data_IF_730107461861
#
_entry.id   IF_730107461861
#
_cell.length_a   1.000
_cell.length_b   1.000
_cell.length_c   1.000
_cell.angle_alpha   90.00
_cell.angle_beta   90.00
_cell.angle_gamma   90.00
#
_symmetry.space_group_name_H-M   'P 1'
#
loop_
_entity.id
_entity.type
_entity.pdbx_description
1 polymer ?
#
# COMPACT_ATOMS: atom_id res chain seq x y z
N UNK A 1 -7.23 -16.00 7.05
CA UNK A 1 -6.49 -15.65 8.20
C UNK A 1 -7.86 -15.30 9.09
N UNK A 2 -7.91 -15.46 10.23
CA UNK A 2 -8.96 -15.27 10.97
C UNK A 2 -8.57 -14.35 11.74
N UNK A 3 -9.28 -12.95 11.18
CA UNK A 3 -9.45 -12.08 11.42
C UNK A 3 -9.62 -11.08 12.76
N UNK A 4 -10.81 -12.05 13.51
CA UNK A 4 -11.39 -12.05 14.31
C UNK A 4 -10.52 -11.91 15.63
N UNK A 5 -9.16 -13.03 15.71
CA UNK A 5 -8.47 -12.92 16.64
C UNK A 5 -7.75 -11.89 16.87
N UNK A 6 -7.21 -11.43 15.55
CA UNK A 6 -6.21 -9.95 15.85
C UNK A 6 -7.26 -8.70 16.35
N UNK A 7 -8.03 -8.59 16.39
CA UNK A 7 -9.24 -7.87 17.38
C UNK A 7 -9.20 -8.13 19.05
N UNK A 8 -9.10 -8.94 19.18
CA UNK A 8 -9.85 -9.52 20.33
C UNK A 8 -8.26 -9.13 21.58
N UNK A 9 -6.89 -9.12 20.57
CA UNK A 9 -5.69 -8.70 21.63
C UNK A 9 -5.83 -7.41 22.08
N UNK A 10 -5.44 -7.83 23.62
CA UNK A 10 -5.24 -6.27 24.28
C UNK A 10 -3.81 -5.90 24.31
N UNK A 11 -3.58 -4.43 24.24
CA UNK A 11 -1.87 -3.52 24.19
C UNK A 11 -1.27 -4.79 25.36
N UNK A 12 -1.43 -5.45 26.11
CA UNK A 12 -0.52 -6.51 26.90
C UNK A 12 -0.54 -7.60 25.96
N UNK A 13 -1.24 -8.06 25.17
CA UNK A 13 -1.15 -9.21 24.71
C UNK A 13 0.01 -9.92 23.27
N UNK A 14 0.96 -9.17 23.61
CA UNK A 14 1.86 -8.92 22.67
C UNK A 14 2.28 -10.57 22.33
N UNK A 15 2.38 -11.02 21.11
CA UNK A 15 2.98 -12.59 21.15
C UNK A 15 4.30 -12.96 21.60
N UNK A 16 4.16 -13.49 22.69
CA UNK A 16 5.51 -13.29 23.04
C UNK A 16 6.08 -14.46 23.13
N UNK A 17 6.00 -15.74 22.22
CA UNK A 17 6.45 -16.64 21.99
C UNK A 17 7.66 -16.16 20.52
N UNK A 18 6.85 -15.91 19.63
CA UNK A 18 7.00 -14.87 18.43
C UNK A 18 8.19 -13.86 18.95
N UNK A 19 8.35 -12.86 19.87
CA UNK A 19 8.97 -11.94 20.71
C UNK A 19 10.42 -12.93 21.57
N UNK A 20 10.27 -14.43 22.03
CA UNK A 20 11.03 -14.90 22.76
C UNK A 20 11.92 -15.28 21.38
N UNK A 21 11.58 -15.84 20.17
CA UNK A 21 12.17 -15.99 19.08
C UNK A 21 13.05 -15.28 18.47
N UNK A 22 12.30 -14.30 18.31
CA UNK A 22 13.59 -12.98 17.64
C UNK A 22 14.51 -12.29 18.37
N UNK A 23 14.25 -12.55 19.99
CA UNK A 23 15.00 -11.64 21.16
C UNK A 23 16.82 -11.95 20.61
N UNK A 24 17.11 -12.98 20.26
CA UNK A 24 18.49 -12.94 20.09
C UNK A 24 18.89 -12.40 19.52
N UNK A 25 18.49 -12.13 17.98
CA UNK A 25 18.97 -11.53 17.04
C UNK A 25 19.69 -9.86 17.74
N UNK A 26 18.84 -9.59 19.17
CA UNK A 26 19.40 -8.39 19.83
C UNK A 26 20.41 -8.45 21.14
N UNK A 27 20.90 -10.10 20.90
CA UNK A 27 21.53 -10.04 22.56
C UNK A 27 23.20 -9.63 22.12
N UNK A 28 23.46 -8.96 21.28
CA UNK A 28 25.17 -8.37 21.31
C UNK A 28 24.81 -6.97 20.82
N UNK A 29 23.46 -6.58 20.64
CA UNK A 29 23.57 -5.25 20.44
C UNK A 29 23.35 -4.04 21.41
N UNK A 30 24.36 -2.93 21.68
CA UNK A 30 23.94 -2.16 22.73
C UNK A 30 22.73 -1.66 22.97
N UNK A 31 22.50 -1.53 24.36
CA UNK A 31 20.70 -1.51 24.65
C UNK A 31 20.54 -0.01 24.16
N UNK A 32 21.13 1.25 24.23
CA UNK A 32 21.40 2.02 23.85
C UNK A 32 20.79 2.83 22.49
N UNK A 33 21.23 1.91 21.74
CA UNK A 33 21.10 1.95 20.27
C UNK A 33 19.48 1.74 19.86
N UNK A 34 18.83 3.30 19.19
CA UNK A 34 17.54 2.95 18.75
C UNK A 34 17.24 1.83 17.92
N UNK A 35 16.05 1.20 18.52
CA UNK A 35 15.37 0.31 17.04
C UNK A 35 14.35 0.85 16.60
N UNK A 36 14.20 0.96 15.02
CA UNK A 36 12.43 0.69 14.39
C UNK A 36 11.89 0.01 13.65
N UNK A 37 11.07 -0.71 14.82
CA UNK A 37 10.44 -2.01 13.43
C UNK A 37 9.44 -1.26 12.69
N UNK A 38 8.61 -2.21 11.37
CA UNK A 38 8.03 -1.80 10.74
C UNK A 38 6.48 -2.96 11.06
N UNK A 39 7.36 -3.74 11.59
CA UNK A 39 6.65 -4.63 12.02
C UNK A 39 6.64 -5.58 13.82
N UNK A 40 5.16 -5.63 14.10
CA UNK A 40 5.42 -5.93 15.45
C UNK A 40 6.42 -6.75 15.98
N UNK A 41 6.40 -7.89 15.71
CA UNK A 41 7.60 -9.10 16.29
C UNK A 41 9.07 -8.19 16.52
N UNK A 42 9.78 -7.74 15.38
CA UNK A 42 10.85 -6.74 16.04
C UNK A 42 11.20 -6.02 17.43
N UNK A 43 9.34 -4.98 16.56
CA UNK A 43 9.62 -4.44 18.26
C UNK A 43 9.37 -4.71 18.90
N UNK A 44 8.29 -5.88 19.44
CA UNK A 44 8.65 -7.23 20.84
C UNK A 44 9.27 -7.48 20.99
N UNK A 45 10.01 -7.96 20.05
CA UNK A 45 11.68 -8.70 20.23
C UNK A 45 13.02 -7.97 20.99
N UNK A 46 12.50 -6.79 20.46
CA UNK A 46 13.25 -5.61 21.08
C UNK A 46 13.40 -5.50 22.39
N UNK A 47 11.97 -5.16 22.76
CA UNK A 47 11.73 -4.57 24.36
C UNK A 47 11.65 -6.21 25.10
N UNK A 48 11.68 -7.19 24.32
CA UNK A 48 11.62 -8.76 25.03
C UNK A 48 13.61 -8.72 25.46
N UNK A 49 14.20 -8.31 24.59
CA UNK A 49 15.60 -8.30 24.73
C UNK A 49 16.35 -6.88 25.17
N UNK A 50 15.00 -5.98 26.29
CA UNK A 50 15.60 -5.68 27.15
C UNK A 50 15.82 -3.78 26.23
N UNK A 51 15.90 -3.82 24.81
CA UNK A 51 16.32 -2.73 24.46
C UNK A 51 15.91 -1.36 24.94
N UNK A 52 16.30 0.07 24.67
CA UNK A 52 15.51 0.97 25.59
C UNK A 52 15.25 2.13 24.75
N UNK A 53 15.16 2.25 23.61
CA UNK A 53 14.50 2.85 22.78
C UNK A 53 13.91 2.34 21.42
N UNK A 54 12.62 2.17 21.55
CA UNK A 54 12.07 1.26 20.76
C UNK A 54 10.70 1.61 20.18
N UNK A 55 10.83 1.89 18.52
CA UNK A 55 10.20 2.74 17.80
C UNK A 55 9.27 1.44 16.50
N UNK A 56 7.59 1.63 16.53
CA UNK A 56 6.93 0.06 16.11
C UNK A 56 6.57 1.30 15.09
N UNK A 57 6.96 1.42 13.75
CA UNK A 57 6.59 1.82 12.53
C UNK A 57 5.26 1.50 12.14
N UNK A 58 3.61 2.01 12.27
CA UNK A 58 2.61 1.27 12.16
C UNK A 58 2.19 1.68 10.49
N UNK A 59 2.49 0.59 9.54
CA UNK A 59 1.58 1.05 8.44
C UNK A 59 0.64 1.13 8.08
N UNK A 60 -0.24 0.61 8.82
CA UNK A 60 -1.67 0.54 8.14
C UNK A 60 -2.44 1.78 8.81
N UNK A 61 -3.14 2.38 8.10
CA UNK A 61 -4.16 3.19 8.68
C UNK A 61 -5.29 2.67 9.44
N UNK A 62 -5.63 1.07 9.41
CA UNK A 62 -6.43 0.58 10.25
C UNK A 62 -6.03 -0.44 11.68
N UNK A 63 -6.83 0.77 12.98
CA UNK A 63 -6.33 0.27 14.18
C UNK A 63 -5.98 -1.22 14.28
N UNK A 64 -5.38 -2.13 14.24
CA UNK A 64 -5.33 -3.57 14.71
C UNK A 64 -4.49 -3.99 16.04
N UNK A 65 -4.79 -4.77 16.74
CA UNK A 65 -3.80 -5.59 17.61
C UNK A 65 -3.08 -5.69 17.54
N UNK A 66 -2.50 -6.45 16.70
CA UNK A 66 -1.68 -6.95 15.63
C UNK A 66 -0.44 -5.74 15.97
N UNK A 67 -0.64 -5.24 15.62
CA UNK A 67 0.44 -3.74 15.41
C UNK A 67 1.13 -3.44 17.20
N UNK A 68 0.53 -3.96 18.11
CA UNK A 68 0.99 -3.33 19.63
C UNK A 68 2.04 -3.90 19.81
N UNK A 69 2.55 -3.51 20.25
CA UNK A 69 4.49 -3.53 21.06
C UNK A 69 4.24 -3.29 22.50
N UNK A 70 4.16 -3.61 23.66
CA UNK A 70 3.70 -2.78 24.94
C UNK A 70 5.45 -2.68 25.14
N UNK A 71 5.78 -1.04 25.24
CA UNK A 71 7.17 -0.46 26.37
C UNK A 71 7.64 0.23 25.09
N UNK A 72 7.03 0.13 23.85
CA UNK A 72 7.82 0.72 22.59
C UNK A 72 7.02 1.83 22.30
N UNK A 73 7.08 3.23 21.37
CA UNK A 73 6.29 4.23 20.77
C UNK A 73 6.06 3.52 19.26
N UNK A 74 4.89 4.05 19.39
CA UNK A 74 3.91 3.70 18.42
C UNK A 74 3.95 4.65 17.49
N UNK A 75 4.66 4.53 15.81
CA UNK A 75 4.15 5.98 15.38
C UNK A 75 2.67 5.60 14.20
N UNK A 76 2.16 6.74 13.94
CA UNK A 76 0.42 6.53 13.48
C UNK A 76 0.34 7.21 12.28
N UNK A 77 -0.32 7.47 11.66
CA UNK A 77 -0.40 7.94 10.04
C UNK A 77 -1.64 9.11 10.09
N UNK A 78 -2.59 8.33 10.92
CA UNK A 78 -3.98 9.06 10.56
C UNK A 78 -4.48 9.21 12.07
N UNK A 79 -5.60 10.19 12.01
CA UNK A 79 -6.70 10.71 13.28
C UNK A 79 -7.69 9.22 13.32
N UNK A 80 -7.83 8.46 12.64
CA UNK A 80 -8.50 7.47 12.92
C UNK A 80 -7.83 6.68 13.60
N UNK A 81 -6.48 6.05 13.04
CA UNK A 81 -5.69 5.46 13.91
C UNK A 81 -5.23 5.71 15.55
N UNK A 82 -5.64 6.90 15.81
CA UNK A 82 -5.04 6.89 16.81
C UNK A 82 -6.22 7.01 17.76
N UNK A 83 -7.41 7.27 16.92
CA UNK A 83 -8.49 7.18 17.95
C UNK A 83 -9.03 5.34 18.44
N UNK A 84 -8.64 4.72 17.06
CA UNK A 84 -8.70 3.54 17.30
C UNK A 84 -7.69 2.59 18.42
N UNK A 85 -6.65 3.22 18.34
CA UNK A 85 -5.65 2.71 19.49
C UNK A 85 -5.85 3.00 20.70
N UNK A 86 -6.21 4.20 20.98
CA UNK A 86 -6.87 4.84 22.29
C UNK A 86 -7.79 4.32 23.12
N UNK A 87 -8.68 3.53 22.29
CA UNK A 87 -9.84 2.93 22.50
C UNK A 87 -9.76 1.52 22.75
N UNK A 88 -9.48 0.74 21.73
CA UNK A 88 -8.93 -0.78 21.19
C UNK A 88 -10.33 -1.48 21.55
N UNK A 89 -11.37 -0.93 21.60
CA UNK A 89 -12.77 -1.48 21.96
C UNK A 89 -13.38 -1.57 20.79
N UNK A 90 -13.34 -1.05 19.60
CA UNK A 90 -14.02 -0.77 18.42
C UNK A 90 -14.35 -2.05 17.74
N UNK A 91 -13.54 -3.31 17.88
CA UNK A 91 -13.57 -4.59 17.08
C UNK A 91 -14.05 -5.42 17.54
N UNK A 92 -14.27 -5.38 18.97
CA UNK A 92 -15.15 -6.63 19.34
C UNK A 92 -16.44 -5.68 20.96
N UNK A 93 -17.06 -5.62 20.54
CA UNK A 93 -18.26 -4.75 21.45
C UNK A 93 -18.12 -5.52 22.72
N UNK A 94 -18.23 -6.67 22.83
CA UNK A 94 -18.11 -7.62 24.41
C UNK A 94 -17.39 -7.27 25.09
N UNK A 95 -16.11 -7.37 24.72
CA UNK A 95 -15.07 -6.66 25.22
C UNK A 95 -14.20 -5.71 25.18
N UNK A 96 -13.96 -5.07 26.41
CA UNK A 96 -13.36 -3.82 26.60
C UNK A 96 -11.70 -4.27 26.44
N UNK A 97 -10.76 -3.93 25.80
CA UNK A 97 -9.13 -3.88 25.75
C UNK A 97 -8.71 -2.58 26.54
N UNK A 98 -7.54 -2.77 27.34
CA UNK A 98 -6.98 -1.86 27.82
C UNK A 98 -6.30 -1.06 26.35
N UNK A 99 -6.27 0.24 26.43
CA UNK A 99 -5.96 1.07 25.58
C UNK A 99 -4.56 1.72 25.56
N UNK A 100 -4.26 1.59 24.87
CA UNK A 100 -3.00 2.27 24.86
C UNK A 100 -2.91 3.71 25.30
N UNK A 101 -1.37 3.68 26.14
CA UNK A 101 -1.21 4.87 26.92
C UNK A 101 -0.92 6.26 25.79
N UNK A 102 -1.32 8.03 26.18
CA UNK A 102 -1.36 8.88 24.85
C UNK A 102 0.39 8.65 24.64
N UNK A 103 0.84 8.61 25.40
CA UNK A 103 2.91 8.93 25.40
C UNK A 103 3.09 8.16 24.46
N UNK A 104 2.74 6.78 24.28
CA UNK A 104 3.23 5.76 23.24
C UNK A 104 2.96 5.59 22.35
N UNK A 105 1.86 7.35 21.72
CA UNK A 105 1.57 6.82 20.26
C UNK A 105 2.13 8.24 20.08
N UNK A 106 2.78 8.49 18.84
CA UNK A 106 3.07 9.49 17.76
C UNK A 106 2.38 9.45 16.39
N UNK A 107 1.57 11.35 16.26
CA UNK A 107 1.08 10.86 15.14
C UNK A 107 2.42 11.91 14.01
N UNK A 108 2.69 10.78 13.05
CA UNK A 108 4.15 11.54 12.63
C UNK A 108 3.10 11.64 10.60
N UNK A 109 1.82 11.20 10.54
CA UNK A 109 1.11 11.91 9.01
C UNK A 109 1.55 10.23 8.11
N UNK A 110 1.41 10.45 6.82
CA UNK A 110 1.87 8.94 6.17
C UNK A 110 2.51 9.58 5.65
N UNK A 111 3.46 7.37 5.78
CA UNK A 111 4.69 7.45 4.99
C UNK A 111 4.52 7.87 3.59
N UNK A 112 4.96 8.45 2.46
CA UNK A 112 4.97 8.58 1.41
C UNK A 112 6.54 8.48 0.75
N UNK A 113 6.63 8.06 -0.61
CA UNK A 113 7.53 8.24 -1.13
C UNK A 113 7.89 9.72 -1.69
N UNK A 114 8.99 10.04 -1.62
CA UNK A 114 9.81 11.63 -1.76
C UNK A 114 9.44 12.23 -2.89
N UNK A 115 9.12 11.34 -4.28
CA UNK A 115 9.17 11.55 -5.62
C UNK A 115 7.34 11.65 -5.73
N UNK A 116 6.67 11.44 -4.84
CA UNK A 116 5.29 11.59 -5.19
C UNK A 116 4.82 12.76 -3.97
N UNK A 117 6.09 13.35 -3.27
CA UNK A 117 5.64 14.19 -2.66
C UNK A 117 5.85 15.34 -3.50
N UNK A 118 7.65 15.43 -3.85
CA UNK A 118 7.98 16.94 -4.63
C UNK A 118 7.17 17.20 -5.95
N UNK A 119 6.78 15.64 -6.61
CA UNK A 119 5.97 15.79 -7.80
C UNK A 119 4.59 16.43 -7.84
N UNK A 120 3.82 16.56 -6.57
CA UNK A 120 2.17 17.18 -6.45
C UNK A 120 2.02 18.00 -7.20
N UNK A 121 3.00 19.56 -7.14
CA UNK A 121 2.63 20.56 -7.86
C UNK A 121 2.49 20.51 -9.21
N UNK A 122 3.41 19.69 -9.70
CA UNK A 122 3.90 19.13 -11.23
C UNK A 122 2.65 18.62 -11.81
N UNK A 123 2.85 17.45 -11.30
CA UNK A 123 1.77 16.78 -11.59
C UNK A 123 0.13 17.25 -11.80
N UNK A 124 -0.21 17.47 -10.91
CA UNK A 124 -1.64 18.22 -10.73
C UNK A 124 -1.95 19.03 -11.63
N UNK A 125 -0.68 19.79 -12.11
CA UNK A 125 -1.10 20.91 -12.65
C UNK A 125 -0.68 19.90 -14.23
N UNK A 126 -0.12 19.07 -14.54
CA UNK A 126 -0.29 18.34 -15.78
C UNK A 126 -1.76 17.59 -15.95
N UNK A 127 -2.30 17.13 -14.85
CA UNK A 127 -3.84 16.94 -14.62
C UNK A 127 -4.94 17.93 -15.53
N UNK A 128 -4.52 18.77 -14.68
CA UNK A 128 -5.17 20.23 -15.24
C UNK A 128 -5.00 20.86 -17.14
N UNK A 129 -4.64 20.52 -16.97
CA UNK A 129 -3.73 20.86 -18.51
C UNK A 129 -4.28 19.35 -19.65
N UNK A 130 -4.25 18.19 -19.07
CA UNK A 130 -4.71 17.06 -20.13
C UNK A 130 -6.49 17.22 -19.71
N UNK A 131 -7.19 17.20 -19.20
CA UNK A 131 -8.55 17.54 -18.81
C UNK A 131 -8.94 18.74 -19.92
N UNK A 132 -8.19 19.94 -20.18
CA UNK A 132 -8.45 21.17 -20.29
C UNK A 132 -8.63 21.08 -21.94
N UNK A 133 -7.19 20.33 -22.32
CA UNK A 133 -6.84 20.04 -23.47
C UNK A 133 -7.86 18.58 -24.16
N UNK A 134 -8.72 18.31 -23.74
CA UNK A 134 -9.53 17.22 -23.96
C UNK A 134 -8.77 15.42 -24.24
N UNK A 135 -8.14 15.32 -23.63
CA UNK A 135 -7.07 14.22 -23.22
C UNK A 135 -7.90 12.98 -22.72
N UNK A 136 -7.88 11.44 -22.62
CA UNK A 136 -8.13 10.89 -22.35
C UNK A 136 -7.97 10.65 -21.06
N UNK A 137 -8.78 10.74 -19.77
CA UNK A 137 -8.79 10.57 -18.68
C UNK A 137 -8.18 8.86 -18.45
N UNK A 138 -7.35 9.17 -17.27
CA UNK A 138 -6.23 8.11 -16.63
C UNK A 138 -6.62 7.34 -15.55
N UNK A 139 -6.92 6.23 -15.56
CA UNK A 139 -7.36 5.82 -14.45
C UNK A 139 -6.32 4.40 -13.69
N UNK A 140 -6.08 4.29 -12.64
CA UNK A 140 -5.14 3.39 -11.99
C UNK A 140 -5.71 1.99 -11.35
N UNK A 141 -5.76 1.19 -12.26
CA UNK A 141 -5.91 0.24 -10.91
C UNK A 141 -4.40 -0.71 -10.12
N UNK A 142 -4.66 -0.80 -9.04
CA UNK A 142 -3.48 -1.62 -8.91
C UNK A 142 -3.96 -2.81 -7.58
N UNK A 143 -3.44 -3.85 -7.71
CA UNK A 143 -3.58 -5.23 -6.81
C UNK A 143 -3.18 -4.98 -5.75
N UNK A 144 -3.42 -5.32 -4.61
CA UNK A 144 -2.80 -5.10 -3.45
C UNK A 144 -1.78 -6.07 -3.16
N UNK A 145 -1.32 -6.30 -1.81
CA UNK A 145 -0.70 -7.32 -1.84
C UNK A 145 -1.03 -9.00 -1.27
N UNK A 146 -2.47 -8.98 -1.31
CA UNK A 146 -3.05 -9.75 -1.32
C UNK A 146 -3.72 -10.73 -2.50
N UNK A 147 -3.24 -10.17 -3.67
CA UNK A 147 -3.68 -10.58 -4.91
C UNK A 147 -5.48 -10.37 -5.20
N UNK A 148 -5.90 -9.68 -3.59
CA UNK A 148 -7.52 -9.88 -4.42
C UNK A 148 -8.31 -8.78 -4.71
N UNK A 149 -9.78 -8.85 -4.80
CA UNK A 149 -10.38 -7.75 -5.59
C UNK A 149 -10.58 -7.74 -7.54
N UNK A 150 -9.98 -9.03 -8.02
CA UNK A 150 -10.11 -9.51 -9.40
C UNK A 150 -11.52 -9.02 -9.64
N UNK A 151 -12.61 -9.26 -9.02
CA UNK A 151 -14.00 -9.00 -9.27
C UNK A 151 -14.26 -7.70 -9.46
N UNK A 152 -13.90 -6.73 -8.87
CA UNK A 152 -14.00 -5.34 -8.97
C UNK A 152 -13.40 -4.91 -10.20
N UNK A 153 -12.03 -5.22 -9.92
CA UNK A 153 -11.21 -4.91 -11.61
C UNK A 153 -12.35 -5.50 -12.49
N UNK A 154 -12.31 -6.03 -12.64
CA UNK A 154 -13.61 -6.72 -14.42
C UNK A 154 -14.42 -6.15 -13.87
N UNK A 155 -15.44 -5.78 -13.18
CA UNK A 155 -16.37 -4.76 -13.01
C UNK A 155 -15.80 -3.20 -13.51
N UNK A 156 -14.98 -2.47 -13.42
CA UNK A 156 -14.50 -1.33 -13.14
C UNK A 156 -14.12 -1.43 -15.30
N UNK A 157 -13.55 -2.18 -15.49
CA UNK A 157 -12.89 -2.65 -16.51
C UNK A 157 -14.02 -2.86 -17.75
N UNK A 158 -14.97 -3.60 -17.76
CA UNK A 158 -15.90 -3.60 -18.61
C UNK A 158 -17.19 -2.26 -18.67
N UNK A 159 -16.65 -1.21 -17.38
CA UNK A 159 -17.42 -0.15 -17.38
C UNK A 159 -16.89 0.86 -18.31
N UNK A 160 -15.56 1.00 -17.99
CA UNK A 160 -14.61 1.72 -18.85
C UNK A 160 -14.03 1.37 -20.20
N UNK A 161 -14.29 0.42 -20.82
CA UNK A 161 -14.07 -0.65 -22.36
C UNK A 161 -14.93 0.79 -22.90
N UNK A 162 -16.36 1.19 -23.37
CA UNK A 162 -16.77 1.76 -23.79
C UNK A 162 -15.97 3.33 -24.29
N UNK A 163 -15.80 3.69 -22.91
CA UNK A 163 -14.71 5.22 -23.26
C UNK A 163 -13.01 4.66 -23.70
N UNK A 164 -12.72 4.22 -23.51
CA UNK A 164 -11.53 3.87 -24.20
C UNK A 164 -11.64 3.38 -25.78
N UNK A 165 -12.80 2.50 -25.94
CA UNK A 165 -12.50 2.51 -27.60
C UNK A 165 -13.21 4.09 -28.00
N UNK A 166 -13.58 4.90 -27.53
CA UNK A 166 -13.83 6.50 -27.96
C UNK A 166 -12.69 7.10 -27.68
N UNK A 167 -11.47 6.26 -27.13
CA UNK A 167 -9.94 7.04 -26.80
C UNK A 167 -10.88 8.23 -25.65
N UNK A 168 -11.82 8.01 -24.82
CA UNK A 168 -11.89 8.96 -23.72
C UNK A 168 -11.06 8.86 -22.26
N UNK A 169 -10.91 7.59 -22.46
CA UNK A 169 -10.55 7.05 -21.41
C UNK A 169 -9.01 6.05 -21.98
N UNK A 170 -7.55 5.99 -20.59
CA UNK A 170 -6.80 5.13 -20.61
C UNK A 170 -6.52 4.60 -19.26
N UNK A 171 -6.59 3.48 -19.02
CA UNK A 171 -5.98 2.34 -18.30
C UNK A 171 -4.95 1.51 -17.84
N UNK A 172 -4.67 1.88 -16.84
CA UNK A 172 -3.22 1.48 -16.09
C UNK A 172 -4.10 0.33 -15.00
N UNK A 173 -3.79 -1.29 -15.27
CA UNK A 173 -3.78 -2.59 -14.44
C UNK A 173 -2.29 -2.94 -14.21
N UNK A 174 -2.62 -2.52 -13.06
CA UNK A 174 -0.89 -2.88 -11.91
C UNK A 174 -1.26 -4.10 -11.42
N UNK A 175 -0.81 -5.52 -12.04
CA UNK A 175 -1.14 -6.93 -10.88
C UNK A 175 -0.44 -6.85 -9.99
N UNK A 176 0.69 -6.56 -10.33
CA UNK A 176 1.81 -6.63 -8.41
C UNK A 176 2.69 -7.82 -9.38
N UNK A 177 3.00 -9.18 -8.41
CA UNK A 177 3.49 -10.42 -8.59
C UNK A 177 1.92 -11.50 -9.17
N UNK A 178 1.14 -11.03 -9.44
CA UNK A 178 0.02 -11.84 -9.62
C UNK A 178 -0.37 -11.73 -11.11
N UNK A 179 0.66 -12.33 -11.75
CA UNK A 179 0.72 -13.07 -13.56
C UNK A 179 -0.89 -13.07 -13.72
N UNK A 180 -1.33 -14.37 -13.00
CA UNK A 180 -2.41 -15.04 -12.82
C UNK A 180 -4.15 -13.98 -13.03
N UNK A 181 -3.61 -13.07 -12.22
CA UNK A 181 -4.89 -12.13 -12.35
C UNK A 181 -5.60 -11.09 -13.70
N UNK A 182 -3.84 -10.83 -14.48
CA UNK A 182 -4.22 -10.57 -15.40
C UNK A 182 -4.67 -11.32 -16.14
N UNK A 183 -4.14 -12.87 -16.17
CA UNK A 183 -5.04 -13.50 -17.40
C UNK A 183 -6.02 -13.85 -17.00
N UNK A 184 -6.46 -13.94 -16.01
CA UNK A 184 -7.78 -14.11 -15.18
C UNK A 184 -8.66 -13.33 -16.36
N UNK A 185 -8.40 -11.93 -16.10
CA UNK A 185 -9.06 -11.16 -16.63
C UNK A 185 -9.23 -10.53 -18.01
N UNK A 186 -8.24 -10.99 -18.73
CA UNK A 186 -7.96 -11.42 -20.09
C UNK A 186 -8.87 -12.64 -20.89
N UNK A 187 -9.22 -13.62 -19.50
CA UNK A 187 -10.34 -14.38 -20.25
C UNK A 187 -11.83 -14.45 -19.56
N UNK A 188 -11.57 -13.42 -18.30
CA UNK A 188 -13.21 -13.18 -18.66
C UNK A 188 -13.80 -11.61 -19.46
N UNK A 189 -12.94 -10.82 -19.72
CA UNK A 189 -12.59 -10.04 -20.77
C UNK A 189 -12.32 -9.73 -21.77
N UNK A 190 -12.75 -10.69 -23.05
CA UNK A 190 -11.70 -10.90 -24.10
C UNK A 190 -11.58 -9.58 -24.85
N UNK A 191 -12.67 -8.39 -24.78
CA UNK A 191 -12.23 -7.57 -25.58
C UNK A 191 -11.09 -6.51 -25.25
N UNK A 192 -10.98 -6.67 -24.14
CA UNK A 192 -9.59 -6.33 -23.63
C UNK A 192 -8.28 -5.91 -24.71
N UNK A 193 -7.96 -7.61 -25.03
CA UNK A 193 -6.80 -7.77 -26.10
C UNK A 193 -6.74 -6.69 -27.25
N UNK A 194 -7.99 -6.08 -27.29
CA UNK A 194 -8.19 -5.34 -28.80
C UNK A 194 -7.54 -3.69 -28.04
N UNK A 195 -6.98 -3.68 -26.81
CA UNK A 195 -6.60 -2.51 -26.53
C UNK A 195 -5.31 -2.82 -25.53
N UNK A 196 -5.40 -3.56 -25.69
CA UNK A 196 -4.18 -4.02 -24.71
C UNK A 196 -2.92 -4.16 -24.77
N UNK A 197 -1.78 -3.86 -23.90
CA UNK A 197 -0.51 -3.34 -23.97
C UNK A 197 -0.06 -4.30 -22.47
N UNK A 198 1.28 -4.86 -23.02
CA UNK A 198 1.76 -5.74 -21.93
C UNK A 198 2.77 -4.99 -21.58
N UNK A 199 3.35 -4.50 -20.22
CA UNK A 199 4.70 -4.12 -19.64
C UNK A 199 4.94 -5.65 -19.17
N UNK A 200 5.30 -6.13 -19.02
CA UNK A 200 5.48 -7.63 -18.33
C UNK A 200 6.74 -8.03 -18.01
N UNK A 201 7.63 -8.27 -16.91
CA UNK A 201 8.86 -8.35 -16.18
C UNK A 201 10.08 -7.85 -17.25
N UNK A 202 9.63 -6.23 -17.09
CA UNK A 202 10.85 -5.28 -18.09
C UNK A 202 10.58 -4.09 -17.14
N UNK A 203 11.08 -4.02 -16.26
CA UNK A 203 11.63 -2.90 -15.78
C UNK A 203 11.60 -1.39 -16.79
N UNK A 204 12.45 -1.53 -17.46
CA UNK A 204 13.14 -0.37 -17.98
C UNK A 204 11.87 -0.24 -18.92
N UNK A 205 11.13 -0.92 -19.60
CA UNK A 205 10.05 -0.34 -20.72
C UNK A 205 8.79 0.17 -19.41
N UNK A 206 8.85 -0.11 -17.82
CA UNK A 206 7.88 0.65 -17.39
C UNK A 206 8.21 1.44 -17.18
N UNK A 207 9.57 2.03 -16.88
CA UNK A 207 10.05 3.23 -16.77
C UNK A 207 10.35 4.37 -17.99
N UNK A 208 9.85 3.67 -18.79
CA UNK A 208 10.20 4.02 -20.49
C UNK A 208 8.53 4.78 -20.77
N UNK A 209 8.17 4.08 -20.52
CA UNK A 209 6.38 4.13 -20.36
C UNK A 209 5.83 5.38 -19.47
N UNK A 210 6.12 5.18 -17.99
CA UNK A 210 6.09 6.37 -16.98
C UNK A 210 7.08 7.77 -17.16
N UNK A 211 7.83 7.93 -17.98
CA UNK A 211 8.19 8.95 -18.41
C UNK A 211 7.58 9.58 -19.36
N UNK A 212 6.93 8.70 -20.68
CA UNK A 212 5.91 9.00 -21.82
C UNK A 212 4.75 9.30 -21.44
N UNK A 213 4.23 8.84 -20.10
CA UNK A 213 2.88 9.37 -19.45
C UNK A 213 2.94 10.64 -19.07
N UNK A 214 4.20 11.02 -17.96
CA UNK A 214 4.55 12.59 -17.50
C UNK A 214 4.93 13.37 -18.79
N UNK A 215 5.40 13.04 -19.63
CA UNK A 215 5.86 14.37 -20.25
C UNK A 215 4.93 14.51 -21.81
N UNK A 216 3.17 14.02 -20.99
CA UNK A 216 2.66 14.85 -21.85
C UNK A 216 2.41 15.01 -23.68
N UNK A 217 3.72 14.84 -24.11
CA UNK A 217 3.83 14.83 -25.50
C UNK A 217 3.22 13.71 -26.51
N UNK A 218 3.29 12.89 -26.04
CA UNK A 218 2.24 11.48 -26.46
C UNK A 218 1.16 11.42 -25.72
N UNK A 219 0.02 10.78 -26.62
CA UNK A 219 -1.15 10.61 -26.16
C UNK A 219 -0.91 9.18 -25.68
N UNK A 220 -1.55 8.96 -24.45
CA UNK A 220 -1.12 7.47 -23.91
C UNK A 220 -3.22 7.15 -24.26
N UNK A 221 -3.51 6.04 -24.87
CA UNK A 221 -4.24 5.44 -25.08
C UNK A 221 -4.81 4.29 -24.52
N UNK A 222 -5.70 2.99 -24.65
CA UNK A 222 -6.11 1.86 -24.52
C UNK A 222 -6.19 1.36 -22.91
N UNK A 223 -5.23 0.29 -22.86
CA UNK A 223 -5.08 -0.44 -21.64
C UNK A 223 -4.00 -0.99 -21.49
N UNK A 224 -2.99 -0.52 -20.51
CA UNK A 224 -1.50 -1.08 -20.16
C UNK A 224 -1.43 -1.90 -19.14
N UNK A 225 -1.20 -3.32 -19.19
CA UNK A 225 -0.96 -3.67 -18.09
C UNK A 225 0.25 -4.42 -17.62
N UNK A 226 0.67 -4.03 -16.26
CA UNK A 226 1.73 -4.28 -15.64
C UNK A 226 1.75 -5.35 -14.65
N UNK A 227 3.30 -6.25 -15.23
CA UNK A 227 3.44 -7.63 -14.24
C UNK A 227 4.66 -7.17 -13.80
N UNK A 228 5.38 -7.55 -12.63
CA UNK A 228 6.26 -7.62 -12.02
C UNK A 228 6.65 -9.02 -11.51
N UNK A 229 7.50 -9.82 -11.45
CA UNK A 229 8.42 -11.32 -10.96
C UNK A 229 8.80 -10.50 -9.33
N UNK A 230 9.95 -9.54 -9.14
CA UNK A 230 9.66 -8.32 -8.21
C UNK A 230 9.43 -8.04 -8.07
N UNK A 231 9.21 -8.47 -6.31
CA UNK A 231 7.82 -7.59 -5.31
C UNK A 231 8.55 -6.31 -5.40
N UNK A 232 9.28 -5.71 -5.26
CA UNK A 232 9.80 -4.49 -5.23
C UNK A 232 9.67 -3.61 -6.40
N UNK A 233 9.87 -4.31 -7.75
CA UNK A 233 9.38 -3.25 -8.57
C UNK A 233 7.93 -3.35 -9.36
N UNK A 234 7.22 -4.57 -8.77
CA UNK A 234 5.45 -4.73 -8.71
C UNK A 234 4.96 -3.48 -8.14
N UNK A 235 5.59 -3.16 -6.27
CA UNK A 235 5.06 -2.36 -5.86
C UNK A 235 5.53 -1.22 -6.07
N UNK A 236 6.58 -0.82 -6.52
CA UNK A 236 7.60 0.47 -7.01
C UNK A 236 6.25 1.37 -8.00
N UNK A 237 6.33 0.30 -9.01
CA UNK A 237 5.50 0.71 -10.68
C UNK A 237 3.99 1.08 -9.82
N UNK A 238 3.82 0.91 -8.82
CA UNK A 238 1.96 1.98 -8.41
C UNK A 238 2.48 3.23 -8.40
N UNK A 239 3.29 3.37 -7.45
CA UNK A 239 3.99 4.99 -7.20
C UNK A 239 4.08 5.32 -8.53
N UNK A 240 5.35 5.27 -9.56
CA UNK A 240 5.70 5.85 -10.81
C UNK A 240 4.23 5.58 -11.61
N UNK A 241 3.32 5.38 -11.56
CA UNK A 241 2.02 4.99 -12.66
C UNK A 241 1.21 6.78 -12.13
N UNK A 242 1.02 6.51 -11.06
CA UNK A 242 -0.36 7.13 -10.46
C UNK A 242 0.42 8.43 -10.22
N UNK A 243 1.65 9.13 -10.74
CA UNK A 243 2.09 10.52 -10.85
C UNK A 243 1.21 11.06 -12.14
N UNK A 244 1.44 10.34 -13.06
CA UNK A 244 0.34 10.51 -14.41
C UNK A 244 -1.32 10.06 -14.79
N UNK A 245 -1.66 9.75 -13.06
CA UNK A 245 -2.93 9.01 -13.56
C UNK A 245 -3.98 9.90 -12.79
N UNK A 246 -5.42 10.31 -12.91
CA UNK A 246 -6.21 11.51 -13.08
C UNK A 246 -7.22 10.54 -11.80
N UNK A 247 -7.54 9.23 -11.75
CA UNK A 247 -7.85 8.48 -10.59
C UNK A 247 -7.56 7.45 -10.29
#
# INVERSE_FOLDING_TARGET
MNYEGFRALSYNAADQKNAELMAPVYRNVPKDIPVIGTHVWPAQAAIHAGMKYVVNAIPDNWPMALHLSEGSVHTIQCHNSYMGYRILNGMNKEKVNRPMPADSLVYTGHYIDHELVQGIEADCAARIRRKENGKPMRFLLTIGGAGAQKEIFAAIIKYLLPYIEKKQAALYVNVGDYKNVWDALIAEIPEMKKYATEHFDNWTDTEEFAKKALDEKEEIEGIHGFWHKNIFEAVYCTNLLMRSCDV
#
